data_IF_375126746667
#
_entry.id   IF_375126746667
#
_cell.length_a   1.000
_cell.length_b   1.000
_cell.length_c   1.000
_cell.angle_alpha   90.00
_cell.angle_beta   90.00
_cell.angle_gamma   90.00
#
_symmetry.space_group_name_H-M   'P 1'
#
loop_
_entity.id
_entity.type
_entity.pdbx_description
1 polymer ?
2 non-polymer ?
3 non-polymer ?
4 non-polymer ?
5 non-polymer ?
6 non-polymer ?
7 non-polymer ?
8 water ?
#
# COMPACT_ATOMS: atom_id res chain seq x y z
N UNK A 1 -7.00 -14.16 -17.68
CA UNK A 1 -6.73 -13.97 -19.12
C UNK A 1 -5.26 -14.33 -19.40
N UNK A 2 -5.04 -15.28 -20.34
CA UNK A 2 -3.68 -15.76 -20.64
C UNK A 2 -2.81 -14.74 -21.40
N UNK A 3 -1.49 -14.83 -21.19
CA UNK A 3 -0.53 -14.03 -21.96
C UNK A 3 0.72 -14.87 -22.21
N UNK A 4 1.62 -14.43 -23.12
CA UNK A 4 2.75 -15.31 -23.40
C UNK A 4 3.60 -15.57 -22.18
N UNK A 5 4.12 -16.79 -22.09
CA UNK A 5 5.01 -17.20 -21.02
C UNK A 5 6.28 -16.32 -20.93
N UNK A 6 6.88 -16.07 -22.08
CA UNK A 6 8.05 -15.23 -22.15
C UNK A 6 7.75 -14.14 -23.18
N UNK A 7 7.08 -13.07 -22.76
CA UNK A 7 6.78 -12.06 -23.75
C UNK A 7 8.01 -11.29 -24.28
N UNK A 8 9.08 -11.18 -23.49
CA UNK A 8 10.22 -10.38 -23.90
C UNK A 8 9.87 -8.90 -23.87
N UNK A 9 10.78 -8.10 -24.40
CA UNK A 9 10.58 -6.64 -24.41
C UNK A 9 11.56 -6.07 -25.42
N UNK A 10 11.58 -4.74 -25.56
CA UNK A 10 12.60 -4.13 -26.38
C UNK A 10 12.89 -2.75 -25.82
N UNK A 11 13.89 -2.07 -26.37
CA UNK A 11 14.42 -0.91 -25.69
C UNK A 11 13.57 0.31 -26.02
N UNK A 12 12.75 0.24 -27.07
CA UNK A 12 11.75 1.26 -27.32
C UNK A 12 10.69 1.22 -26.16
N UNK A 13 10.19 0.03 -25.86
CA UNK A 13 9.28 -0.18 -24.74
C UNK A 13 9.95 0.13 -23.41
N UNK A 14 11.22 -0.24 -23.24
CA UNK A 14 11.91 -0.02 -21.94
C UNK A 14 11.98 1.47 -21.62
N UNK A 15 12.28 2.27 -22.64
CA UNK A 15 12.48 3.73 -22.51
C UNK A 15 11.23 4.57 -22.68
N UNK A 16 10.14 3.93 -23.08
CA UNK A 16 8.94 4.65 -23.49
C UNK A 16 8.38 5.41 -22.30
N UNK A 17 7.97 6.66 -22.54
CA UNK A 17 7.38 7.56 -21.57
C UNK A 17 6.02 8.02 -22.05
N UNK A 18 5.03 8.05 -21.17
CA UNK A 18 3.77 8.74 -21.46
C UNK A 18 4.05 10.24 -21.32
N UNK A 19 3.40 11.07 -22.18
CA UNK A 19 3.57 12.55 -22.15
C UNK A 19 2.75 13.17 -21.01
N UNK A 20 3.36 13.11 -19.83
CA UNK A 20 2.86 13.63 -18.58
C UNK A 20 3.73 14.80 -18.13
N UNK A 21 3.04 15.83 -17.63
CA UNK A 21 3.56 17.01 -16.93
C UNK A 21 3.95 16.54 -15.49
N UNK A 22 5.09 15.89 -15.32
CA UNK A 22 5.50 15.40 -13.97
C UNK A 22 6.07 16.59 -13.23
N UNK A 23 5.71 16.76 -11.95
CA UNK A 23 6.33 17.82 -11.15
C UNK A 23 6.81 17.28 -9.80
N UNK A 24 7.70 18.03 -9.16
CA UNK A 24 8.08 17.76 -7.79
C UNK A 24 7.44 18.77 -6.85
N UNK A 25 7.45 18.43 -5.56
CA UNK A 25 7.03 19.37 -4.52
C UNK A 25 7.87 20.65 -4.54
N UNK A 26 9.19 20.51 -4.67
CA UNK A 26 10.11 21.65 -4.82
C UNK A 26 9.75 22.55 -6.00
N UNK A 27 9.42 21.95 -7.15
CA UNK A 27 9.01 22.74 -8.33
C UNK A 27 7.69 23.47 -8.06
N UNK A 28 6.76 22.81 -7.37
CA UNK A 28 5.50 23.46 -7.04
C UNK A 28 5.80 24.65 -6.09
N UNK A 29 6.59 24.41 -5.04
CA UNK A 29 6.92 25.47 -4.10
C UNK A 29 7.58 26.65 -4.84
N UNK A 30 8.52 26.32 -5.72
CA UNK A 30 9.23 27.31 -6.54
C UNK A 30 8.26 28.11 -7.43
N UNK A 31 7.27 27.42 -8.03
CA UNK A 31 6.29 28.11 -8.91
C UNK A 31 5.40 29.10 -8.11
N UNK A 32 5.31 28.90 -6.80
CA UNK A 32 4.49 29.72 -5.95
C UNK A 32 5.29 30.79 -5.23
N UNK A 33 6.61 30.84 -5.45
CA UNK A 33 7.46 31.72 -4.65
C UNK A 33 7.03 33.17 -4.92
N UNK A 34 6.88 33.92 -3.83
CA UNK A 34 6.42 35.31 -3.91
C UNK A 34 4.93 35.45 -3.64
N UNK A 35 4.17 34.36 -3.81
CA UNK A 35 2.74 34.43 -3.61
C UNK A 35 2.39 34.40 -2.13
N UNK A 36 1.55 35.37 -1.67
CA UNK A 36 1.17 35.42 -0.27
C UNK A 36 0.28 34.23 0.12
N UNK A 37 0.04 34.04 1.42
CA UNK A 37 -0.83 32.95 1.84
C UNK A 37 -2.15 32.83 1.05
N UNK A 38 -2.54 31.60 0.74
CA UNK A 38 -3.78 31.35 0.00
C UNK A 38 -4.48 30.11 0.57
N UNK A 39 -5.73 29.87 0.19
CA UNK A 39 -6.34 28.60 0.55
C UNK A 39 -5.94 27.51 -0.45
N UNK A 40 -5.57 26.35 0.07
CA UNK A 40 -5.29 25.18 -0.80
C UNK A 40 -6.06 23.99 -0.22
N UNK A 41 -6.31 22.99 -1.06
CA UNK A 41 -7.13 21.87 -0.63
C UNK A 41 -6.53 20.56 -1.01
N UNK A 42 -6.92 19.54 -0.24
CA UNK A 42 -6.47 18.15 -0.45
C UNK A 42 -7.67 17.20 -0.40
N UNK A 43 -7.78 16.33 -1.39
CA UNK A 43 -8.60 15.15 -1.24
C UNK A 43 -7.96 14.33 -0.09
N UNK A 44 -8.69 13.39 0.52
CA UNK A 44 -8.07 12.57 1.58
C UNK A 44 -7.59 11.17 1.09
N UNK A 45 -8.53 10.34 0.65
CA UNK A 45 -8.28 8.94 0.34
C UNK A 45 -7.41 8.71 -0.90
N UNK A 46 -6.29 8.01 -0.64
CA UNK A 46 -5.23 7.82 -1.62
C UNK A 46 -4.53 9.11 -2.06
N UNK A 47 -4.72 10.20 -1.34
CA UNK A 47 -4.03 11.46 -1.63
C UNK A 47 -3.13 11.79 -0.43
N UNK A 48 -3.71 11.76 0.78
CA UNK A 48 -2.90 11.92 2.02
C UNK A 48 -2.86 10.71 2.92
N UNK A 49 -3.91 9.87 2.83
CA UNK A 49 -4.03 8.65 3.60
C UNK A 49 -4.29 7.46 2.68
N UNK A 50 -3.47 6.43 2.81
CA UNK A 50 -3.84 5.12 2.28
C UNK A 50 -4.87 4.51 3.22
N UNK A 51 -6.15 4.67 2.89
CA UNK A 51 -7.23 4.35 3.78
C UNK A 51 -7.89 3.04 3.36
N UNK A 52 -7.39 2.38 2.31
CA UNK A 52 -7.94 1.08 1.90
C UNK A 52 -8.21 0.07 3.04
N UNK A 53 -7.34 0.03 4.09
CA UNK A 53 -7.60 -0.88 5.22
C UNK A 53 -9.03 -0.75 5.76
N UNK A 54 -9.48 0.49 6.03
CA UNK A 54 -10.81 0.72 6.59
C UNK A 54 -11.91 0.41 5.62
N UNK A 55 -11.69 0.76 4.35
CA UNK A 55 -12.68 0.45 3.30
C UNK A 55 -12.79 -1.05 3.01
N UNK A 56 -11.64 -1.71 2.97
CA UNK A 56 -11.58 -3.19 2.81
C UNK A 56 -12.30 -3.89 3.97
N UNK A 57 -11.94 -3.52 5.19
CA UNK A 57 -12.66 -3.98 6.37
C UNK A 57 -14.17 -3.68 6.32
N UNK A 58 -14.55 -2.47 5.91
CA UNK A 58 -15.95 -2.10 5.84
C UNK A 58 -16.71 -3.00 4.88
N UNK A 59 -16.14 -3.22 3.70
CA UNK A 59 -16.75 -4.04 2.66
C UNK A 59 -17.00 -5.44 3.21
N UNK A 60 -15.94 -6.05 3.79
CA UNK A 60 -16.02 -7.40 4.38
C UNK A 60 -17.09 -7.48 5.43
N UNK A 61 -17.21 -6.44 6.26
CA UNK A 61 -18.18 -6.38 7.39
C UNK A 61 -19.64 -6.09 6.93
N UNK A 62 -19.80 -5.12 6.04
CA UNK A 62 -21.12 -4.62 5.72
C UNK A 62 -21.68 -5.10 4.39
N UNK A 63 -20.84 -5.34 3.38
CA UNK A 63 -21.34 -5.82 2.08
C UNK A 63 -20.31 -6.66 1.32
N UNK A 64 -20.03 -7.89 1.82
CA UNK A 64 -18.95 -8.74 1.30
C UNK A 64 -18.98 -8.86 -0.21
N UNK A 65 -20.18 -8.93 -0.78
CA UNK A 65 -20.35 -9.20 -2.20
C UNK A 65 -20.97 -8.02 -2.99
N UNK A 66 -20.80 -6.79 -2.51
CA UNK A 66 -21.21 -5.59 -3.25
C UNK A 66 -20.50 -4.33 -2.75
N UNK A 67 -21.02 -3.16 -3.14
CA UNK A 67 -20.46 -1.85 -2.74
C UNK A 67 -21.44 -1.08 -1.87
N UNK A 68 -22.44 -1.79 -1.34
CA UNK A 68 -23.49 -1.17 -0.57
C UNK A 68 -22.97 -0.56 0.73
N UNK A 69 -21.83 -1.03 1.19
CA UNK A 69 -21.26 -0.49 2.43
C UNK A 69 -21.01 1.01 2.25
N UNK A 70 -20.72 1.42 1.02
CA UNK A 70 -20.42 2.81 0.74
C UNK A 70 -21.63 3.74 0.89
N UNK A 71 -22.82 3.15 1.05
CA UNK A 71 -24.04 3.91 1.21
C UNK A 71 -24.67 3.53 2.57
N UNK A 72 -23.87 2.95 3.46
CA UNK A 72 -24.36 2.47 4.78
C UNK A 72 -23.87 3.45 5.86
N UNK A 73 -24.81 4.09 6.63
CA UNK A 73 -24.33 5.10 7.58
C UNK A 73 -23.57 4.52 8.74
N UNK A 74 -23.78 3.24 9.03
CA UNK A 74 -23.02 2.58 10.11
C UNK A 74 -21.56 2.41 9.71
N UNK A 75 -21.32 2.07 8.45
CA UNK A 75 -19.96 2.03 7.90
C UNK A 75 -19.23 3.39 8.07
N UNK A 76 -19.88 4.48 7.66
CA UNK A 76 -19.31 5.83 7.75
C UNK A 76 -19.00 6.28 9.18
N UNK A 77 -19.88 5.97 10.12
CA UNK A 77 -19.58 6.21 11.52
C UNK A 77 -18.27 5.57 11.96
N UNK A 78 -18.04 4.28 11.59
CA UNK A 78 -16.78 3.58 11.94
C UNK A 78 -15.58 4.19 11.23
N UNK A 79 -15.76 4.47 9.93
CA UNK A 79 -14.66 4.87 9.03
C UNK A 79 -14.19 6.25 9.43
N UNK A 80 -15.15 7.11 9.82
CA UNK A 80 -14.86 8.51 10.17
C UNK A 80 -14.49 8.72 11.62
N UNK A 81 -14.66 7.70 12.43
CA UNK A 81 -14.45 7.80 13.87
C UNK A 81 -13.50 6.74 14.45
N UNK A 82 -12.47 6.37 13.68
CA UNK A 82 -11.43 5.51 14.23
C UNK A 82 -10.70 4.60 13.27
N UNK A 83 -11.38 4.15 12.24
CA UNK A 83 -10.69 3.21 11.34
C UNK A 83 -9.51 3.83 10.60
N UNK A 84 -9.41 5.18 10.59
CA UNK A 84 -8.19 5.84 10.04
C UNK A 84 -6.93 5.62 10.90
N UNK A 85 -7.09 5.06 12.09
CA UNK A 85 -5.94 4.64 12.89
C UNK A 85 -5.09 3.62 12.12
N UNK A 86 -5.76 2.88 11.23
CA UNK A 86 -5.13 1.92 10.30
C UNK A 86 -4.72 2.55 8.96
N UNK A 87 -5.06 3.82 8.73
CA UNK A 87 -4.76 4.44 7.46
C UNK A 87 -3.30 4.92 7.47
N UNK A 88 -2.57 4.71 6.38
CA UNK A 88 -1.13 5.00 6.34
C UNK A 88 -0.92 6.35 5.67
N UNK A 89 -0.36 7.31 6.41
CA UNK A 89 -0.08 8.65 5.83
C UNK A 89 0.88 8.51 4.64
N UNK A 90 0.65 9.28 3.58
CA UNK A 90 1.55 9.28 2.45
C UNK A 90 2.66 10.33 2.64
N UNK A 91 3.88 9.94 2.30
CA UNK A 91 5.08 10.80 2.31
C UNK A 91 4.90 12.05 1.46
N UNK A 92 4.30 11.92 0.27
CA UNK A 92 4.06 13.09 -0.61
C UNK A 92 3.19 14.14 0.07
N UNK A 93 2.22 13.67 0.85
CA UNK A 93 1.36 14.53 1.61
C UNK A 93 2.12 15.20 2.74
N UNK A 94 3.01 14.48 3.42
CA UNK A 94 3.86 15.11 4.42
C UNK A 94 4.67 16.24 3.81
N UNK A 95 5.26 15.98 2.64
CA UNK A 95 6.04 17.01 1.93
C UNK A 95 5.17 18.18 1.49
N UNK A 96 4.00 17.86 0.94
CA UNK A 96 3.07 18.90 0.46
C UNK A 96 2.51 19.77 1.60
N UNK A 97 2.02 19.10 2.64
CA UNK A 97 1.49 19.78 3.81
C UNK A 97 2.60 20.60 4.48
N UNK A 98 3.80 20.02 4.71
CA UNK A 98 4.95 20.85 5.18
C UNK A 98 5.19 22.10 4.33
N UNK A 99 5.18 21.93 3.02
CA UNK A 99 5.44 23.06 2.12
C UNK A 99 4.37 24.16 2.23
N UNK A 100 3.09 23.76 2.27
CA UNK A 100 1.99 24.72 2.44
C UNK A 100 1.97 25.40 3.84
N UNK A 101 2.42 24.68 4.87
CA UNK A 101 2.63 25.29 6.18
C UNK A 101 3.78 26.34 6.15
N UNK A 102 4.90 25.98 5.53
CA UNK A 102 5.98 26.93 5.23
C UNK A 102 5.45 28.19 4.53
N UNK A 103 4.56 28.03 3.55
CA UNK A 103 3.99 29.16 2.83
C UNK A 103 3.02 29.99 3.66
N UNK A 104 2.54 29.47 4.78
CA UNK A 104 1.47 30.16 5.52
C UNK A 104 0.09 29.98 4.89
N UNK A 105 -0.05 28.96 4.03
CA UNK A 105 -1.36 28.70 3.37
C UNK A 105 -2.37 28.11 4.35
N UNK A 106 -3.64 28.42 4.09
CA UNK A 106 -4.75 27.81 4.75
C UNK A 106 -5.01 26.43 4.09
N UNK A 107 -5.05 25.39 4.91
CA UNK A 107 -5.15 24.04 4.37
C UNK A 107 -6.54 23.48 4.67
N UNK A 108 -7.19 23.00 3.60
CA UNK A 108 -8.50 22.36 3.70
C UNK A 108 -8.43 20.94 3.18
N UNK A 109 -9.26 20.07 3.75
CA UNK A 109 -9.44 18.71 3.22
C UNK A 109 -10.87 18.57 2.76
N UNK A 110 -11.03 18.22 1.49
CA UNK A 110 -12.36 18.12 0.91
C UNK A 110 -12.56 16.68 0.45
N UNK A 111 -13.42 15.95 1.16
CA UNK A 111 -13.50 14.55 0.95
C UNK A 111 -14.85 14.13 0.41
N UNK A 112 -14.87 13.09 -0.42
CA UNK A 112 -16.12 12.47 -0.90
C UNK A 112 -16.81 11.54 0.12
N UNK A 113 -16.14 11.25 1.23
CA UNK A 113 -16.77 10.53 2.33
C UNK A 113 -18.07 11.21 2.78
N UNK A 114 -19.05 10.39 3.21
CA UNK A 114 -20.32 10.88 3.74
C UNK A 114 -20.15 11.53 5.12
N UNK A 115 -20.78 12.69 5.31
CA UNK A 115 -20.78 13.35 6.62
C UNK A 115 -21.37 12.42 7.68
N UNK A 116 -20.87 12.51 8.90
CA UNK A 116 -21.41 11.70 10.01
C UNK A 116 -21.64 12.67 11.15
N UNK A 117 -22.33 12.21 12.19
CA UNK A 117 -22.62 13.03 13.36
C UNK A 117 -21.32 13.52 14.02
N UNK A 118 -20.35 12.63 14.14
CA UNK A 118 -19.05 13.03 14.66
C UNK A 118 -17.96 12.49 13.70
N UNK A 119 -16.78 13.11 13.78
CA UNK A 119 -15.67 12.68 12.99
C UNK A 119 -14.38 12.94 13.76
N UNK A 120 -13.46 11.98 13.71
CA UNK A 120 -12.13 12.12 14.33
C UNK A 120 -11.05 12.22 13.21
N UNK A 121 -11.52 12.38 11.98
CA UNK A 121 -10.61 12.48 10.84
C UNK A 121 -9.71 13.74 10.89
N UNK A 122 -10.29 14.89 11.23
CA UNK A 122 -9.54 16.16 11.29
C UNK A 122 -8.43 16.03 12.31
N UNK A 123 -8.75 15.39 13.42
CA UNK A 123 -7.76 15.13 14.49
C UNK A 123 -6.59 14.23 13.97
N UNK A 124 -6.93 13.08 13.37
CA UNK A 124 -5.95 12.15 12.78
C UNK A 124 -5.03 12.88 11.75
N UNK A 125 -5.59 13.75 10.94
CA UNK A 125 -4.82 14.47 9.94
C UNK A 125 -3.91 15.49 10.59
N UNK A 126 -4.44 16.28 11.54
CA UNK A 126 -3.67 17.40 12.12
C UNK A 126 -2.51 16.84 12.95
N UNK A 127 -2.76 15.66 13.52
CA UNK A 127 -1.77 14.91 14.29
C UNK A 127 -0.72 14.22 13.43
N UNK A 128 -1.16 13.35 12.51
CA UNK A 128 -0.22 12.63 11.64
C UNK A 128 0.70 13.54 10.86
N UNK A 129 0.18 14.69 10.43
CA UNK A 129 0.91 15.56 9.50
C UNK A 129 1.44 16.84 10.15
N UNK A 130 1.31 16.90 11.48
CA UNK A 130 1.91 17.93 12.31
C UNK A 130 1.46 19.29 11.82
N UNK A 131 0.13 19.45 11.71
CA UNK A 131 -0.48 20.64 11.11
C UNK A 131 -0.87 21.64 12.19
N UNK A 132 -0.25 22.82 12.15
CA UNK A 132 -0.56 23.82 13.21
C UNK A 132 -2.04 24.22 13.19
N UNK A 133 -2.57 24.59 14.36
CA UNK A 133 -3.95 25.08 14.46
C UNK A 133 -4.25 26.16 13.40
N UNK A 134 -3.30 27.05 13.15
CA UNK A 134 -3.65 28.16 12.27
C UNK A 134 -3.85 27.78 10.78
N UNK A 135 -3.07 26.82 10.30
CA UNK A 135 -3.20 26.30 8.95
C UNK A 135 -4.31 25.29 8.81
N UNK A 136 -4.68 24.63 9.90
CA UNK A 136 -5.65 23.53 9.85
C UNK A 136 -7.11 24.04 9.74
N UNK A 137 -7.93 23.35 8.96
CA UNK A 137 -9.35 23.62 8.92
C UNK A 137 -10.08 22.32 9.02
N UNK A 138 -11.21 22.31 9.71
CA UNK A 138 -11.93 21.02 9.87
C UNK A 138 -12.29 20.40 8.52
N UNK A 139 -12.15 19.08 8.42
CA UNK A 139 -12.45 18.36 7.20
C UNK A 139 -13.87 18.71 6.69
N UNK A 140 -13.95 18.99 5.39
CA UNK A 140 -15.21 19.18 4.65
C UNK A 140 -15.61 17.84 4.03
N UNK A 141 -16.66 17.23 4.61
CA UNK A 141 -17.27 15.99 4.12
C UNK A 141 -18.31 16.35 3.07
N UNK A 142 -17.90 16.33 1.81
CA UNK A 142 -18.74 16.82 0.75
C UNK A 142 -19.69 15.70 0.25
N UNK A 143 -19.43 14.46 0.69
CA UNK A 143 -20.24 13.32 0.28
C UNK A 143 -20.08 12.93 -1.18
N UNK A 144 -20.84 11.92 -1.61
CA UNK A 144 -20.70 11.45 -2.99
C UNK A 144 -22.06 11.25 -3.62
N UNK A 145 -22.25 11.84 -4.79
CA UNK A 145 -23.53 11.72 -5.48
C UNK A 145 -23.23 11.56 -6.95
N UNK A 146 -23.27 10.30 -7.45
CA UNK A 146 -22.88 10.00 -8.84
C UNK A 146 -23.67 10.88 -9.84
N UNK A 147 -23.00 11.39 -10.86
CA UNK A 147 -23.61 12.37 -11.73
C UNK A 147 -23.25 13.78 -11.29
N UNK A 148 -22.80 13.93 -10.05
CA UNK A 148 -22.48 15.28 -9.54
C UNK A 148 -21.09 15.35 -8.88
N UNK A 149 -20.31 16.38 -9.23
CA UNK A 149 -19.07 16.62 -8.50
C UNK A 149 -19.39 17.43 -7.23
N UNK A 150 -19.43 16.75 -6.07
CA UNK A 150 -19.76 17.41 -4.80
C UNK A 150 -18.63 18.35 -4.23
N UNK A 151 -17.42 18.30 -4.79
CA UNK A 151 -16.28 19.13 -4.29
C UNK A 151 -16.27 20.56 -4.85
N UNK A 152 -16.69 20.72 -6.10
CA UNK A 152 -16.53 22.00 -6.82
C UNK A 152 -17.02 23.21 -6.05
N UNK A 153 -18.25 23.14 -5.56
CA UNK A 153 -18.81 24.25 -4.79
C UNK A 153 -18.04 24.56 -3.48
N UNK A 154 -17.49 23.53 -2.84
CA UNK A 154 -16.60 23.75 -1.69
C UNK A 154 -15.30 24.46 -2.04
N UNK A 155 -14.64 24.07 -3.14
CA UNK A 155 -13.44 24.82 -3.57
C UNK A 155 -13.76 26.29 -3.87
N UNK A 156 -14.91 26.53 -4.49
CA UNK A 156 -15.39 27.89 -4.74
C UNK A 156 -15.60 28.66 -3.44
N UNK A 157 -16.35 28.03 -2.53
CA UNK A 157 -16.69 28.62 -1.25
C UNK A 157 -15.47 28.95 -0.41
N UNK A 158 -14.47 28.07 -0.38
CA UNK A 158 -13.29 28.31 0.45
C UNK A 158 -12.17 29.06 -0.29
N UNK A 159 -12.46 29.55 -1.48
CA UNK A 159 -11.44 30.19 -2.34
C UNK A 159 -10.13 29.38 -2.53
N UNK A 160 -10.27 28.06 -2.66
CA UNK A 160 -9.13 27.15 -2.85
C UNK A 160 -8.52 27.36 -4.24
N UNK A 161 -7.22 27.66 -4.30
CA UNK A 161 -6.50 27.99 -5.54
C UNK A 161 -5.72 26.81 -6.13
N UNK A 162 -5.43 25.83 -5.27
CA UNK A 162 -4.69 24.61 -5.65
C UNK A 162 -5.44 23.48 -4.98
N UNK A 163 -5.79 22.47 -5.77
CA UNK A 163 -6.38 21.24 -5.26
C UNK A 163 -5.59 19.99 -5.66
N UNK A 164 -5.25 19.17 -4.65
CA UNK A 164 -4.51 17.94 -4.82
C UNK A 164 -5.41 16.74 -4.68
N UNK A 165 -5.29 15.79 -5.59
CA UNK A 165 -6.10 14.58 -5.47
C UNK A 165 -5.69 13.48 -6.39
N UNK A 166 -6.12 12.26 -6.08
CA UNK A 166 -5.79 11.11 -6.95
C UNK A 166 -6.82 10.81 -8.05
N UNK A 167 -8.07 11.28 -7.88
CA UNK A 167 -9.16 10.91 -8.76
C UNK A 167 -9.49 11.97 -9.81
N UNK A 168 -10.10 11.53 -10.88
CA UNK A 168 -10.46 12.42 -11.98
C UNK A 168 -11.35 13.53 -11.47
N UNK A 169 -12.30 13.17 -10.59
CA UNK A 169 -13.17 14.20 -9.96
C UNK A 169 -12.46 15.29 -9.12
N UNK A 170 -11.28 14.99 -8.58
CA UNK A 170 -10.50 15.98 -7.88
C UNK A 170 -9.99 17.03 -8.85
N UNK A 171 -9.46 16.56 -9.98
CA UNK A 171 -8.92 17.42 -11.01
C UNK A 171 -10.01 18.21 -11.71
N UNK A 172 -11.11 17.56 -12.05
CA UNK A 172 -12.26 18.26 -12.62
C UNK A 172 -12.90 19.31 -11.69
N UNK A 173 -12.89 19.07 -10.36
CA UNK A 173 -13.38 20.07 -9.42
C UNK A 173 -12.53 21.34 -9.46
N UNK A 174 -11.20 21.16 -9.42
CA UNK A 174 -10.28 22.29 -9.54
C UNK A 174 -10.52 23.03 -10.85
N UNK A 175 -10.62 22.29 -11.96
CA UNK A 175 -10.88 22.88 -13.27
C UNK A 175 -12.19 23.69 -13.28
N UNK A 176 -13.25 23.11 -12.70
CA UNK A 176 -14.55 23.78 -12.59
C UNK A 176 -14.45 25.19 -12.03
N UNK A 177 -13.53 25.42 -11.09
CA UNK A 177 -13.44 26.71 -10.39
C UNK A 177 -12.21 27.54 -10.82
N UNK A 178 -11.48 27.03 -11.81
CA UNK A 178 -10.23 27.65 -12.28
C UNK A 178 -9.08 27.54 -11.30
N UNK A 179 -9.16 26.57 -10.37
CA UNK A 179 -8.03 26.27 -9.49
C UNK A 179 -7.04 25.36 -10.21
N UNK A 180 -5.81 25.33 -9.69
CA UNK A 180 -4.76 24.48 -10.23
C UNK A 180 -4.93 23.10 -9.64
N UNK A 181 -5.36 22.15 -10.48
CA UNK A 181 -5.53 20.77 -10.04
C UNK A 181 -4.27 19.96 -10.26
N UNK A 182 -3.82 19.30 -9.20
CA UNK A 182 -2.56 18.58 -9.23
C UNK A 182 -2.79 17.12 -8.80
N UNK A 183 -2.30 16.20 -9.62
CA UNK A 183 -2.62 14.79 -9.39
C UNK A 183 -1.57 14.10 -8.52
N UNK A 184 -2.03 13.21 -7.63
CA UNK A 184 -1.23 12.34 -6.80
C UNK A 184 -1.54 10.91 -7.31
N UNK A 185 -0.51 10.06 -7.43
CA UNK A 185 -0.72 8.67 -7.83
C UNK A 185 -1.43 7.86 -6.77
N UNK A 186 -2.49 7.16 -7.16
CA UNK A 186 -3.05 6.14 -6.29
C UNK A 186 -2.14 4.89 -6.23
N UNK A 187 -1.83 4.43 -5.02
CA UNK A 187 -1.02 3.24 -4.85
C UNK A 187 -1.66 2.00 -5.48
N UNK A 188 -0.80 1.15 -6.06
CA UNK A 188 -1.27 -0.03 -6.78
C UNK A 188 -1.89 -1.10 -5.87
N UNK A 189 -1.65 -1.00 -4.54
CA UNK A 189 -2.26 -1.92 -3.60
C UNK A 189 -3.52 -1.30 -2.98
N UNK A 190 -3.96 -0.13 -3.48
CA UNK A 190 -5.28 0.42 -3.13
C UNK A 190 -6.34 -0.61 -3.53
N UNK A 191 -7.39 -0.76 -2.73
CA UNK A 191 -8.51 -1.60 -3.11
C UNK A 191 -9.55 -0.80 -3.91
N UNK A 192 -9.28 0.49 -4.13
CA UNK A 192 -10.15 1.30 -4.99
C UNK A 192 -9.60 1.22 -6.42
N UNK A 193 -10.26 0.39 -7.25
CA UNK A 193 -9.79 0.10 -8.59
C UNK A 193 -10.94 0.30 -9.62
N UNK A 194 -10.60 0.50 -10.91
CA UNK A 194 -9.25 0.58 -11.45
C UNK A 194 -8.48 1.88 -11.03
N UNK A 195 -7.16 1.82 -11.13
CA UNK A 195 -6.33 3.00 -10.95
C UNK A 195 -6.73 4.07 -11.99
N UNK A 196 -6.76 5.33 -11.57
CA UNK A 196 -7.06 6.46 -12.48
C UNK A 196 -5.88 6.64 -13.41
N UNK A 197 -6.13 7.19 -14.59
CA UNK A 197 -5.05 7.65 -15.49
C UNK A 197 -4.61 9.05 -15.07
N UNK A 198 -3.63 9.08 -14.17
CA UNK A 198 -2.99 10.32 -13.74
C UNK A 198 -2.43 11.01 -14.97
N UNK A 199 -2.75 12.29 -15.15
CA UNK A 199 -2.26 13.03 -16.32
C UNK A 199 -3.31 13.10 -17.44
N UNK A 200 -4.46 12.46 -17.26
CA UNK A 200 -5.45 12.35 -18.36
C UNK A 200 -6.13 13.66 -18.78
N UNK A 201 -6.03 14.73 -17.99
CA UNK A 201 -6.57 16.03 -18.39
C UNK A 201 -5.44 17.04 -18.74
N UNK A 202 -4.21 16.52 -18.92
CA UNK A 202 -3.01 17.37 -19.10
C UNK A 202 -2.56 18.09 -17.82
N UNK A 203 -3.04 17.65 -16.66
CA UNK A 203 -2.73 18.29 -15.37
C UNK A 203 -1.32 17.82 -14.91
N UNK A 204 -0.71 18.60 -14.03
CA UNK A 204 0.56 18.21 -13.40
C UNK A 204 0.32 17.01 -12.52
N UNK A 205 1.29 16.09 -12.51
CA UNK A 205 1.25 14.89 -11.67
C UNK A 205 2.54 14.88 -10.84
N UNK A 206 2.42 14.60 -9.56
CA UNK A 206 3.59 14.64 -8.64
C UNK A 206 4.32 13.31 -8.74
N UNK A 207 5.62 13.40 -8.97
CA UNK A 207 6.48 12.23 -9.10
C UNK A 207 6.46 11.47 -7.80
N UNK A 208 6.54 10.15 -7.89
CA UNK A 208 6.76 9.25 -6.75
C UNK A 208 5.72 9.38 -5.65
N UNK A 209 4.53 9.81 -6.03
CA UNK A 209 3.49 10.22 -5.09
C UNK A 209 2.56 9.07 -4.72
N UNK A 210 2.95 7.84 -5.09
CA UNK A 210 2.23 6.65 -4.69
C UNK A 210 2.45 6.25 -3.21
N UNK A 211 3.43 6.85 -2.54
CA UNK A 211 3.73 6.47 -1.17
C UNK A 211 4.00 7.74 -0.35
N UNK B 1 24.73 14.76 -4.23
CA UNK B 1 24.03 16.09 -4.24
C UNK B 1 25.02 17.16 -4.74
N UNK B 2 24.53 18.20 -5.47
CA UNK B 2 23.16 18.72 -5.63
C UNK B 2 22.06 17.74 -6.07
N UNK B 3 20.87 17.98 -5.52
CA UNK B 3 19.60 17.41 -6.00
C UNK B 3 18.88 18.59 -6.68
N UNK B 4 19.03 18.72 -8.02
CA UNK B 4 18.59 19.93 -8.71
C UNK B 4 17.06 20.10 -8.72
N UNK B 5 16.62 21.36 -8.78
CA UNK B 5 15.21 21.70 -9.03
C UNK B 5 14.67 20.95 -10.24
N UNK B 6 15.44 21.00 -11.32
CA UNK B 6 15.11 20.39 -12.59
C UNK B 6 16.22 19.40 -12.94
N UNK B 7 16.13 18.17 -12.41
CA UNK B 7 17.21 17.19 -12.56
C UNK B 7 17.41 16.80 -14.01
N UNK B 8 16.31 16.73 -14.78
CA UNK B 8 16.38 16.16 -16.12
C UNK B 8 16.69 14.67 -16.07
N UNK B 9 16.80 14.07 -17.25
CA UNK B 9 17.16 12.67 -17.38
C UNK B 9 17.81 12.48 -18.74
N UNK B 10 18.14 11.24 -19.07
CA UNK B 10 18.66 10.89 -20.37
C UNK B 10 18.14 9.48 -20.69
N UNK B 11 18.23 9.07 -21.95
CA UNK B 11 17.59 7.82 -22.39
C UNK B 11 18.35 6.55 -21.95
N UNK B 12 19.62 6.69 -21.58
CA UNK B 12 20.35 5.58 -20.92
C UNK B 12 19.74 5.30 -19.55
N UNK B 13 19.48 6.36 -18.76
CA UNK B 13 18.79 6.18 -17.45
C UNK B 13 17.33 5.73 -17.61
N UNK B 14 16.64 6.22 -18.64
CA UNK B 14 15.25 5.86 -18.85
C UNK B 14 15.10 4.36 -19.13
N UNK B 15 15.99 3.83 -19.96
CA UNK B 15 15.95 2.41 -20.34
C UNK B 15 16.75 1.48 -19.39
N UNK B 16 17.39 2.08 -18.39
CA UNK B 16 18.32 1.33 -17.56
C UNK B 16 17.59 0.22 -16.82
N UNK B 17 18.16 -0.98 -16.82
CA UNK B 17 17.58 -2.11 -16.08
C UNK B 17 18.63 -2.58 -15.10
N UNK B 18 18.22 -2.90 -13.86
CA UNK B 18 19.08 -3.64 -12.95
C UNK B 18 19.11 -5.10 -13.42
N UNK B 19 20.26 -5.78 -13.24
CA UNK B 19 20.38 -7.15 -13.69
C UNK B 19 19.73 -8.14 -12.68
N UNK B 20 18.42 -8.31 -12.83
CA UNK B 20 17.60 -9.11 -11.98
C UNK B 20 16.97 -10.24 -12.79
N UNK B 21 16.94 -11.46 -12.21
CA UNK B 21 16.20 -12.64 -12.77
C UNK B 21 14.72 -12.46 -12.38
N UNK B 22 14.00 -11.67 -13.18
CA UNK B 22 12.56 -11.50 -12.98
C UNK B 22 11.84 -12.75 -13.47
N UNK B 23 10.84 -13.20 -12.73
CA UNK B 23 9.95 -14.28 -13.17
C UNK B 23 8.48 -13.88 -12.97
N UNK B 24 7.60 -14.63 -13.62
CA UNK B 24 6.16 -14.43 -13.50
C UNK B 24 5.65 -15.68 -12.79
N UNK B 25 4.44 -15.62 -12.26
CA UNK B 25 3.83 -16.81 -11.68
C UNK B 25 3.69 -17.92 -12.72
N UNK B 26 3.33 -17.52 -13.94
CA UNK B 26 3.18 -18.45 -15.07
C UNK B 26 4.47 -19.25 -15.36
N UNK B 27 5.64 -18.59 -15.28
CA UNK B 27 6.92 -19.23 -15.49
C UNK B 27 7.32 -20.16 -14.33
N UNK B 28 7.06 -19.72 -13.09
CA UNK B 28 7.25 -20.60 -11.96
C UNK B 28 6.44 -21.87 -12.11
N UNK B 29 5.15 -21.71 -12.44
CA UNK B 29 4.28 -22.87 -12.67
C UNK B 29 4.83 -23.79 -13.77
N UNK B 30 5.28 -23.19 -14.88
CA UNK B 30 5.89 -23.95 -15.97
C UNK B 30 7.15 -24.74 -15.50
N UNK B 31 7.95 -24.12 -14.64
CA UNK B 31 9.17 -24.74 -14.10
C UNK B 31 8.84 -25.94 -13.20
N UNK B 32 7.61 -25.99 -12.72
CA UNK B 32 7.19 -27.05 -11.82
C UNK B 32 6.47 -28.21 -12.53
N UNK B 33 6.14 -28.05 -13.81
CA UNK B 33 5.36 -29.05 -14.57
C UNK B 33 5.98 -30.47 -14.51
N UNK B 34 5.21 -31.40 -13.97
CA UNK B 34 5.63 -32.79 -13.81
C UNK B 34 6.27 -33.07 -12.47
N UNK B 35 6.57 -32.03 -11.71
CA UNK B 35 7.06 -32.20 -10.33
C UNK B 35 5.87 -32.60 -9.45
N UNK B 36 6.02 -33.73 -8.71
CA UNK B 36 5.05 -34.21 -7.72
C UNK B 36 4.70 -33.14 -6.70
N UNK B 37 3.48 -33.21 -6.11
CA UNK B 37 3.10 -32.38 -4.98
C UNK B 37 4.19 -32.27 -3.95
N UNK B 38 4.43 -31.03 -3.51
CA UNK B 38 5.51 -30.78 -2.56
C UNK B 38 5.07 -29.78 -1.49
N UNK B 39 5.88 -29.61 -0.43
CA UNK B 39 5.61 -28.53 0.50
C UNK B 39 6.24 -27.20 0.00
N UNK B 40 5.46 -26.12 0.06
CA UNK B 40 5.97 -24.78 -0.27
C UNK B 40 5.64 -23.84 0.89
N UNK B 41 6.46 -22.81 1.09
CA UNK B 41 6.24 -21.88 2.19
C UNK B 41 6.15 -20.44 1.71
N UNK B 42 5.45 -19.64 2.52
CA UNK B 42 5.30 -18.19 2.34
C UNK B 42 5.61 -17.47 3.66
N UNK B 43 6.43 -16.42 3.57
CA UNK B 43 6.43 -15.37 4.56
C UNK B 43 5.02 -14.75 4.56
N UNK B 44 4.66 -14.05 5.63
CA UNK B 44 3.35 -13.39 5.64
C UNK B 44 3.43 -11.92 5.27
N UNK B 45 4.18 -11.14 6.04
CA UNK B 45 4.14 -9.70 5.93
C UNK B 45 4.83 -9.12 4.68
N UNK B 46 4.06 -8.39 3.90
CA UNK B 46 4.49 -7.85 2.62
C UNK B 46 4.79 -8.93 1.59
N UNK B 47 4.32 -10.15 1.84
CA UNK B 47 4.51 -11.25 0.87
C UNK B 47 3.12 -11.67 0.42
N UNK B 48 2.25 -11.94 1.40
CA UNK B 48 0.88 -12.31 1.06
C UNK B 48 -0.13 -11.26 1.62
N UNK B 49 0.21 -10.64 2.77
CA UNK B 49 -0.60 -9.55 3.34
C UNK B 49 0.17 -8.25 3.43
N UNK B 50 -0.44 -7.19 2.91
CA UNK B 50 0.00 -5.80 3.23
C UNK B 50 -0.54 -5.48 4.62
N UNK B 51 0.26 -5.76 5.65
CA UNK B 51 -0.19 -5.75 7.04
C UNK B 51 0.29 -4.50 7.73
N UNK B 52 0.92 -3.58 7.01
CA UNK B 52 1.37 -2.31 7.62
C UNK B 52 0.27 -1.49 8.35
N UNK B 53 -1.03 -1.57 7.93
CA UNK B 53 -2.09 -0.86 8.70
C UNK B 53 -2.04 -1.24 10.20
N UNK B 54 -2.04 -2.55 10.50
CA UNK B 54 -1.93 -3.02 11.90
C UNK B 54 -0.62 -2.67 12.58
N UNK B 55 0.50 -2.82 11.86
CA UNK B 55 1.80 -2.38 12.38
C UNK B 55 1.88 -0.87 12.60
N UNK B 56 1.34 -0.07 11.66
CA UNK B 56 1.21 1.39 11.85
C UNK B 56 0.42 1.72 13.11
N UNK B 57 -0.76 1.13 13.20
CA UNK B 57 -1.64 1.24 14.36
C UNK B 57 -0.89 0.88 15.64
N UNK B 58 -0.16 -0.24 15.61
CA UNK B 58 0.57 -0.73 16.77
C UNK B 58 1.65 0.25 17.18
N UNK B 59 2.44 0.71 16.22
CA UNK B 59 3.48 1.72 16.50
C UNK B 59 2.87 2.98 17.15
N UNK B 60 1.86 3.54 16.47
CA UNK B 60 1.22 4.76 16.91
C UNK B 60 0.64 4.63 18.34
N UNK B 61 0.08 3.46 18.65
CA UNK B 61 -0.50 3.12 19.96
C UNK B 61 0.53 2.77 21.04
N UNK B 62 1.57 2.00 20.70
CA UNK B 62 2.43 1.41 21.73
C UNK B 62 3.83 1.99 21.86
N UNK B 63 4.32 2.66 20.82
CA UNK B 63 5.69 3.19 20.83
C UNK B 63 5.88 4.26 19.73
N UNK B 64 5.16 5.39 19.85
CA UNK B 64 5.11 6.37 18.74
C UNK B 64 6.44 6.83 18.14
N UNK B 65 7.55 6.66 18.84
CA UNK B 65 8.83 7.19 18.34
C UNK B 65 9.87 6.13 17.96
N UNK B 66 9.69 4.93 18.50
CA UNK B 66 10.61 3.82 18.29
C UNK B 66 9.89 2.59 17.70
N UNK B 67 10.61 1.48 17.68
CA UNK B 67 10.06 0.25 17.19
C UNK B 67 9.88 -0.74 18.34
N UNK B 68 9.66 -0.20 19.54
CA UNK B 68 9.52 -1.03 20.74
C UNK B 68 8.26 -1.91 20.74
N UNK B 69 7.21 -1.43 20.04
CA UNK B 69 5.96 -2.16 19.88
C UNK B 69 6.21 -3.55 19.30
N UNK B 70 7.26 -3.69 18.49
CA UNK B 70 7.60 -4.96 17.87
C UNK B 70 8.03 -6.02 18.88
N UNK B 71 8.20 -5.64 20.14
CA UNK B 71 8.54 -6.62 21.19
C UNK B 71 7.60 -6.45 22.37
N UNK B 72 6.42 -5.93 22.06
CA UNK B 72 5.40 -5.71 23.06
C UNK B 72 4.33 -6.78 22.93
N UNK B 73 4.22 -7.71 23.89
CA UNK B 73 3.19 -8.77 23.78
C UNK B 73 1.76 -8.27 23.58
N UNK B 74 1.45 -7.10 24.14
CA UNK B 74 0.10 -6.53 24.04
C UNK B 74 -0.21 -6.22 22.58
N UNK B 75 0.76 -5.61 21.88
CA UNK B 75 0.67 -5.39 20.44
C UNK B 75 0.45 -6.68 19.67
N UNK B 76 1.26 -7.71 19.91
CA UNK B 76 1.11 -8.99 19.20
C UNK B 76 -0.24 -9.68 19.40
N UNK B 77 -0.78 -9.62 20.61
CA UNK B 77 -2.09 -10.17 20.91
C UNK B 77 -3.16 -9.49 20.04
N UNK B 78 -2.98 -8.20 19.77
CA UNK B 78 -3.88 -7.44 18.91
C UNK B 78 -3.62 -7.73 17.44
N UNK B 79 -2.34 -7.72 17.07
CA UNK B 79 -1.91 -7.96 15.69
C UNK B 79 -2.29 -9.35 15.16
N UNK B 80 -2.13 -10.37 16.01
CA UNK B 80 -2.40 -11.77 15.61
C UNK B 80 -3.85 -12.23 15.84
N UNK B 81 -4.69 -11.36 16.40
CA UNK B 81 -6.06 -11.75 16.72
C UNK B 81 -7.12 -10.79 16.17
N UNK B 82 -6.86 -10.18 15.03
CA UNK B 82 -7.92 -9.48 14.36
C UNK B 82 -7.50 -8.26 13.56
N UNK B 83 -6.32 -7.69 13.84
CA UNK B 83 -5.92 -6.46 13.15
C UNK B 83 -5.60 -6.76 11.69
N UNK B 84 -5.33 -8.04 11.37
CA UNK B 84 -5.22 -8.43 9.96
C UNK B 84 -6.52 -8.38 9.15
N UNK B 85 -7.67 -8.14 9.79
CA UNK B 85 -8.89 -7.77 9.05
C UNK B 85 -8.70 -6.46 8.27
N UNK B 86 -7.73 -5.65 8.70
CA UNK B 86 -7.37 -4.43 7.98
C UNK B 86 -6.15 -4.65 7.06
N UNK B 87 -5.60 -5.87 7.04
CA UNK B 87 -4.51 -6.16 6.12
C UNK B 87 -5.07 -6.39 4.72
N UNK B 88 -4.33 -5.92 3.71
CA UNK B 88 -4.76 -6.01 2.33
C UNK B 88 -4.00 -7.13 1.63
N UNK B 89 -4.71 -8.19 1.26
CA UNK B 89 -4.15 -9.37 0.54
C UNK B 89 -3.54 -8.92 -0.81
N UNK B 90 -2.42 -9.55 -1.15
CA UNK B 90 -1.65 -9.27 -2.35
C UNK B 90 -2.13 -10.17 -3.47
N UNK B 91 -2.40 -9.57 -4.64
CA UNK B 91 -2.83 -10.29 -5.83
C UNK B 91 -1.78 -11.34 -6.23
N UNK B 92 -0.50 -10.99 -6.04
CA UNK B 92 0.58 -11.94 -6.37
C UNK B 92 0.43 -13.22 -5.52
N UNK B 93 0.07 -13.04 -4.26
CA UNK B 93 -0.16 -14.17 -3.38
C UNK B 93 -1.40 -14.98 -3.80
N UNK B 94 -2.45 -14.28 -4.19
CA UNK B 94 -3.66 -14.98 -4.69
C UNK B 94 -3.26 -15.87 -5.82
N UNK B 95 -2.46 -15.35 -6.76
CA UNK B 95 -2.04 -16.16 -7.93
C UNK B 95 -1.15 -17.33 -7.56
N UNK B 96 -0.13 -17.07 -6.74
CA UNK B 96 0.79 -18.14 -6.27
C UNK B 96 0.08 -19.28 -5.54
N UNK B 97 -0.79 -18.91 -4.62
CA UNK B 97 -1.45 -19.87 -3.75
C UNK B 97 -2.49 -20.63 -4.59
N UNK B 98 -3.27 -19.93 -5.42
CA UNK B 98 -4.14 -20.65 -6.36
C UNK B 98 -3.38 -21.71 -7.19
N UNK B 99 -2.23 -21.35 -7.74
CA UNK B 99 -1.54 -22.32 -8.54
C UNK B 99 -0.89 -23.49 -7.75
N UNK B 100 -0.42 -23.21 -6.54
CA UNK B 100 0.11 -24.27 -5.65
C UNK B 100 -1.02 -25.16 -5.15
N UNK B 101 -2.18 -24.58 -4.87
CA UNK B 101 -3.34 -25.40 -4.53
C UNK B 101 -3.71 -26.29 -5.75
N UNK B 102 -3.78 -25.69 -6.95
CA UNK B 102 -4.08 -26.43 -8.17
C UNK B 102 -3.11 -27.61 -8.44
N UNK B 103 -1.85 -27.44 -8.05
CA UNK B 103 -0.82 -28.51 -8.10
C UNK B 103 -1.04 -29.60 -7.03
N UNK B 104 -1.80 -29.31 -6.00
CA UNK B 104 -1.91 -30.24 -4.89
C UNK B 104 -0.79 -30.10 -3.88
N UNK B 105 -0.11 -28.94 -3.88
CA UNK B 105 1.00 -28.69 -2.95
C UNK B 105 0.52 -28.48 -1.50
N UNK B 106 1.36 -28.87 -0.54
CA UNK B 106 1.16 -28.50 0.86
C UNK B 106 1.62 -27.04 0.99
N UNK B 107 0.81 -26.21 1.65
CA UNK B 107 1.11 -24.78 1.80
C UNK B 107 1.36 -24.43 3.27
N UNK B 108 2.57 -23.90 3.53
CA UNK B 108 2.98 -23.45 4.86
C UNK B 108 3.18 -21.94 4.89
N UNK B 109 2.88 -21.34 6.03
CA UNK B 109 3.22 -19.96 6.27
C UNK B 109 4.17 -19.93 7.46
N UNK B 110 5.33 -19.32 7.24
CA UNK B 110 6.32 -19.19 8.30
C UNK B 110 6.66 -17.72 8.53
N UNK B 111 6.32 -17.19 9.71
CA UNK B 111 6.42 -15.77 10.02
C UNK B 111 7.39 -15.49 11.19
N UNK B 112 8.04 -14.33 11.15
CA UNK B 112 8.87 -13.87 12.27
C UNK B 112 8.06 -13.14 13.33
N UNK B 113 6.76 -12.95 13.10
CA UNK B 113 5.89 -12.36 14.15
C UNK B 113 6.04 -13.15 15.45
N UNK B 114 5.86 -12.46 16.58
CA UNK B 114 5.93 -13.15 17.89
C UNK B 114 4.68 -14.00 18.11
N UNK B 115 4.87 -15.23 18.65
CA UNK B 115 3.71 -16.07 18.92
C UNK B 115 2.83 -15.49 20.04
N UNK B 116 1.57 -15.89 20.05
CA UNK B 116 0.60 -15.39 20.99
C UNK B 116 -0.18 -16.60 21.40
N UNK B 117 -0.96 -16.46 22.46
CA UNK B 117 -1.60 -17.63 23.05
C UNK B 117 -2.62 -18.17 22.08
N UNK B 118 -3.34 -17.26 21.41
CA UNK B 118 -4.20 -17.62 20.30
C UNK B 118 -3.83 -16.78 19.04
N UNK B 119 -4.28 -17.24 17.87
CA UNK B 119 -4.08 -16.47 16.65
C UNK B 119 -5.19 -16.78 15.66
N UNK B 120 -5.64 -15.76 14.96
CA UNK B 120 -6.64 -15.89 13.91
C UNK B 120 -6.04 -15.62 12.52
N UNK B 121 -4.71 -15.52 12.46
CA UNK B 121 -4.01 -15.33 11.19
C UNK B 121 -4.18 -16.52 10.25
N UNK B 122 -4.02 -17.74 10.76
CA UNK B 122 -4.24 -18.95 9.95
C UNK B 122 -5.61 -18.89 9.23
N UNK B 123 -6.65 -18.57 10.00
CA UNK B 123 -8.01 -18.41 9.47
C UNK B 123 -8.14 -17.27 8.46
N UNK B 124 -7.64 -16.08 8.79
CA UNK B 124 -7.65 -14.95 7.83
C UNK B 124 -7.05 -15.35 6.48
N UNK B 125 -5.92 -16.07 6.51
CA UNK B 125 -5.19 -16.51 5.32
C UNK B 125 -6.00 -17.55 4.50
N UNK B 126 -6.41 -18.62 5.19
CA UNK B 126 -7.20 -19.67 4.55
C UNK B 126 -8.47 -19.09 3.90
N UNK B 127 -9.11 -18.14 4.57
CA UNK B 127 -10.33 -17.48 4.09
C UNK B 127 -10.08 -16.51 2.94
N UNK B 128 -9.11 -15.62 3.09
CA UNK B 128 -8.90 -14.63 2.01
C UNK B 128 -8.35 -15.21 0.70
N UNK B 129 -7.57 -16.28 0.82
CA UNK B 129 -6.91 -16.91 -0.30
C UNK B 129 -7.60 -18.22 -0.72
N UNK B 130 -8.70 -18.56 -0.04
CA UNK B 130 -9.53 -19.73 -0.40
C UNK B 130 -8.68 -21.01 -0.41
N UNK B 131 -7.95 -21.23 0.69
CA UNK B 131 -7.01 -22.35 0.77
C UNK B 131 -7.73 -23.53 1.40
N UNK B 132 -7.88 -24.63 0.65
CA UNK B 132 -8.55 -25.79 1.27
C UNK B 132 -7.81 -26.23 2.53
N UNK B 133 -8.54 -26.74 3.53
CA UNK B 133 -7.94 -27.20 4.78
C UNK B 133 -6.89 -28.24 4.56
N UNK B 134 -7.07 -29.02 3.52
CA UNK B 134 -6.13 -30.06 3.11
C UNK B 134 -4.75 -29.51 2.74
N UNK B 135 -4.75 -28.41 1.97
CA UNK B 135 -3.51 -27.77 1.58
C UNK B 135 -2.94 -26.90 2.71
N UNK B 136 -3.85 -26.42 3.59
CA UNK B 136 -3.52 -25.39 4.58
C UNK B 136 -2.83 -26.03 5.77
N UNK B 137 -1.87 -25.31 6.37
CA UNK B 137 -1.27 -25.71 7.63
C UNK B 137 -1.25 -24.52 8.58
N UNK B 138 -1.43 -24.76 9.89
CA UNK B 138 -1.46 -23.59 10.81
C UNK B 138 -0.20 -22.76 10.66
N UNK B 139 -0.31 -21.44 10.75
CA UNK B 139 0.88 -20.56 10.69
C UNK B 139 1.96 -21.00 11.66
N UNK B 140 3.19 -21.09 11.17
CA UNK B 140 4.39 -21.27 12.00
C UNK B 140 5.02 -19.93 12.40
N UNK B 141 5.01 -19.66 13.71
CA UNK B 141 5.74 -18.53 14.31
C UNK B 141 7.16 -18.97 14.64
N UNK B 142 8.10 -18.58 13.76
CA UNK B 142 9.51 -18.94 13.82
C UNK B 142 10.35 -17.93 14.60
N UNK B 143 11.45 -18.39 15.18
CA UNK B 143 12.43 -17.46 15.78
C UNK B 143 13.43 -18.08 16.75
N UNK B 144 14.08 -17.22 17.54
CA UNK B 144 15.20 -17.62 18.37
C UNK B 144 14.87 -17.74 19.89
N UNK B 145 13.65 -17.36 20.30
CA UNK B 145 13.25 -17.49 21.71
C UNK B 145 13.23 -18.97 22.18
N UNK B 146 13.35 -19.21 23.52
CA UNK B 146 13.06 -20.54 24.05
C UNK B 146 11.74 -21.09 23.55
N UNK B 147 11.76 -22.37 23.15
CA UNK B 147 10.56 -23.03 22.66
C UNK B 147 10.28 -22.74 21.19
N UNK B 148 11.17 -21.98 20.54
CA UNK B 148 11.01 -21.73 19.09
C UNK B 148 12.09 -22.39 18.27
N UNK B 149 11.80 -22.57 16.99
CA UNK B 149 12.82 -22.93 15.99
C UNK B 149 12.89 -21.87 14.90
N UNK B 150 14.06 -21.69 14.31
CA UNK B 150 14.31 -20.59 13.35
C UNK B 150 13.56 -20.83 12.03
N UNK B 151 13.41 -19.82 11.15
CA UNK B 151 12.76 -20.06 9.80
C UNK B 151 13.40 -21.26 9.11
N UNK B 152 14.74 -21.23 8.97
CA UNK B 152 15.56 -22.31 8.35
C UNK B 152 15.25 -23.70 8.89
N UNK B 153 15.26 -23.85 10.21
CA UNK B 153 14.96 -25.16 10.85
C UNK B 153 13.56 -25.67 10.48
N UNK B 154 12.61 -24.74 10.44
CA UNK B 154 11.25 -25.03 10.01
C UNK B 154 11.14 -25.46 8.57
N UNK B 155 11.89 -24.79 7.68
CA UNK B 155 11.88 -25.14 6.24
C UNK B 155 12.45 -26.56 6.04
N UNK B 156 13.53 -26.86 6.76
CA UNK B 156 14.10 -28.20 6.78
C UNK B 156 13.09 -29.21 7.33
N UNK B 157 12.46 -28.89 8.47
CA UNK B 157 11.53 -29.80 9.12
C UNK B 157 10.34 -30.16 8.26
N UNK B 158 9.74 -29.15 7.62
CA UNK B 158 8.57 -29.39 6.78
C UNK B 158 8.98 -29.69 5.33
N UNK B 159 10.26 -29.95 5.07
CA UNK B 159 10.72 -30.26 3.69
C UNK B 159 10.22 -29.24 2.64
N UNK B 160 10.28 -27.95 2.96
CA UNK B 160 9.72 -26.94 2.08
C UNK B 160 10.70 -26.77 0.93
N UNK B 161 10.22 -26.83 -0.32
CA UNK B 161 11.13 -26.77 -1.47
C UNK B 161 11.25 -25.38 -2.09
N UNK B 162 10.24 -24.55 -1.85
CA UNK B 162 10.18 -23.19 -2.36
C UNK B 162 9.73 -22.32 -1.22
N UNK B 163 10.39 -21.16 -1.02
CA UNK B 163 9.95 -20.24 -0.03
C UNK B 163 9.84 -18.85 -0.68
N UNK B 164 8.65 -18.26 -0.55
CA UNK B 164 8.38 -16.91 -1.09
C UNK B 164 8.51 -15.95 0.03
N UNK B 165 9.25 -14.87 -0.20
CA UNK B 165 9.34 -13.79 0.80
C UNK B 165 9.85 -12.44 0.28
N UNK B 166 9.60 -11.38 1.02
CA UNK B 166 10.09 -10.06 0.62
C UNK B 166 11.42 -9.66 1.28
N UNK B 167 11.80 -10.34 2.36
CA UNK B 167 12.95 -9.90 3.14
C UNK B 167 14.17 -10.71 2.80
N UNK B 168 15.34 -10.11 3.01
CA UNK B 168 16.61 -10.84 2.75
C UNK B 168 16.64 -12.18 3.52
N UNK B 169 16.16 -12.16 4.76
CA UNK B 169 16.24 -13.37 5.60
C UNK B 169 15.31 -14.50 5.15
N UNK B 170 14.29 -14.12 4.36
CA UNK B 170 13.42 -15.10 3.73
C UNK B 170 14.22 -15.87 2.71
N UNK B 171 14.99 -15.13 1.89
CA UNK B 171 15.77 -15.74 0.79
C UNK B 171 16.97 -16.54 1.36
N UNK B 172 17.66 -15.97 2.33
CA UNK B 172 18.80 -16.68 2.94
C UNK B 172 18.35 -17.95 3.70
N UNK B 173 17.15 -17.92 4.29
CA UNK B 173 16.60 -19.09 4.97
C UNK B 173 16.38 -20.24 3.99
N UNK B 174 15.77 -19.94 2.83
CA UNK B 174 15.62 -20.91 1.76
C UNK B 174 16.99 -21.43 1.25
N UNK B 175 17.93 -20.50 1.02
CA UNK B 175 19.27 -20.86 0.53
C UNK B 175 20.00 -21.76 1.57
N UNK B 176 19.93 -21.41 2.85
CA UNK B 176 20.56 -22.23 3.89
C UNK B 176 20.13 -23.70 3.89
N UNK B 177 18.91 -23.99 3.42
CA UNK B 177 18.42 -25.37 3.39
C UNK B 177 18.38 -25.98 1.98
N UNK B 178 18.91 -25.28 0.98
CA UNK B 178 18.83 -25.76 -0.39
C UNK B 178 17.47 -25.58 -1.07
N UNK B 179 16.61 -24.76 -0.49
CA UNK B 179 15.30 -24.53 -1.09
C UNK B 179 15.41 -23.37 -2.08
N UNK B 180 14.42 -23.28 -2.96
CA UNK B 180 14.38 -22.25 -3.99
C UNK B 180 13.75 -21.03 -3.34
N UNK B 181 14.54 -19.98 -3.07
CA UNK B 181 14.00 -18.75 -2.47
C UNK B 181 13.52 -17.86 -3.60
N UNK B 182 12.27 -17.40 -3.50
CA UNK B 182 11.70 -16.52 -4.52
C UNK B 182 11.21 -15.20 -3.88
N UNK B 183 11.67 -14.08 -4.43
CA UNK B 183 11.46 -12.77 -3.82
C UNK B 183 10.15 -12.14 -4.28
N UNK B 184 9.42 -11.59 -3.33
CA UNK B 184 8.28 -10.74 -3.62
C UNK B 184 8.66 -9.29 -3.29
N UNK B 185 8.26 -8.36 -4.14
CA UNK B 185 8.46 -6.92 -3.87
C UNK B 185 7.62 -6.42 -2.70
N UNK B 186 8.31 -5.75 -1.77
CA UNK B 186 7.68 -4.96 -0.72
C UNK B 186 7.09 -3.66 -1.32
N UNK B 187 5.80 -3.40 -1.06
CA UNK B 187 5.12 -2.16 -1.54
C UNK B 187 5.79 -0.93 -0.96
N UNK B 188 5.98 0.11 -1.78
CA UNK B 188 6.65 1.33 -1.34
C UNK B 188 5.89 2.12 -0.25
N UNK B 189 4.61 1.83 -0.07
CA UNK B 189 3.81 2.38 1.03
C UNK B 189 3.82 1.49 2.29
N UNK B 190 4.60 0.40 2.30
CA UNK B 190 4.87 -0.33 3.54
C UNK B 190 5.52 0.60 4.54
N UNK B 191 5.18 0.43 5.82
CA UNK B 191 5.88 1.16 6.87
C UNK B 191 7.15 0.41 7.37
N UNK B 192 7.46 -0.74 6.77
CA UNK B 192 8.69 -1.46 7.05
C UNK B 192 9.78 -1.03 6.06
N UNK B 193 10.59 -0.09 6.52
CA UNK B 193 11.51 0.65 5.68
C UNK B 193 12.90 0.53 6.32
N UNK B 194 13.98 0.59 5.51
CA UNK B 194 13.99 0.78 4.05
C UNK B 194 13.53 -0.49 3.29
N UNK B 195 13.09 -0.30 2.06
CA UNK B 195 12.69 -1.44 1.20
C UNK B 195 13.93 -2.31 0.94
N UNK B 196 13.77 -3.64 0.91
CA UNK B 196 14.88 -4.54 0.56
C UNK B 196 15.33 -4.35 -0.88
N UNK B 197 16.60 -4.67 -1.15
CA UNK B 197 17.08 -4.78 -2.52
C UNK B 197 16.66 -6.18 -3.01
N UNK B 198 15.46 -6.27 -3.59
CA UNK B 198 14.98 -7.49 -4.22
C UNK B 198 15.97 -7.92 -5.31
N UNK B 199 16.38 -9.18 -5.28
CA UNK B 199 17.40 -9.65 -6.27
C UNK B 199 18.84 -9.54 -5.75
N UNK B 200 19.02 -9.08 -4.52
CA UNK B 200 20.39 -8.82 -3.97
C UNK B 200 21.26 -10.07 -3.89
N UNK B 201 20.65 -11.24 -3.97
CA UNK B 201 21.37 -12.54 -3.87
C UNK B 201 21.35 -13.33 -5.16
N UNK B 202 20.96 -12.70 -6.26
CA UNK B 202 20.78 -13.40 -7.52
C UNK B 202 19.53 -14.28 -7.60
N UNK B 203 18.62 -14.15 -6.63
CA UNK B 203 17.38 -14.94 -6.62
C UNK B 203 16.39 -14.43 -7.66
N UNK B 204 15.47 -15.30 -8.04
CA UNK B 204 14.30 -14.90 -8.85
C UNK B 204 13.44 -13.87 -8.11
N UNK B 205 12.93 -12.89 -8.85
CA UNK B 205 12.03 -11.92 -8.24
C UNK B 205 10.77 -11.93 -9.09
N UNK B 206 9.61 -12.00 -8.45
CA UNK B 206 8.35 -11.97 -9.18
C UNK B 206 7.98 -10.56 -9.70
N UNK B 207 7.74 -10.47 -11.00
CA UNK B 207 7.30 -9.22 -11.58
C UNK B 207 6.03 -8.75 -10.89
N UNK B 208 5.94 -7.44 -10.73
CA UNK B 208 4.71 -6.72 -10.33
C UNK B 208 4.09 -7.24 -9.04
N UNK B 209 4.94 -7.81 -8.19
CA UNK B 209 4.53 -8.45 -6.94
C UNK B 209 4.37 -7.46 -5.78
N UNK B 210 4.40 -6.14 -6.04
CA UNK B 210 4.16 -5.15 -5.00
C UNK B 210 2.69 -5.01 -4.58
N UNK B 211 1.78 -5.69 -5.30
CA UNK B 211 0.34 -5.56 -5.00
C UNK B 211 -0.40 -6.90 -5.14
#
# INVERSE_FOLDING_TARGET
SPSPLNPGTNVARLAEQAPIHWVSVAQIENSLAGRPPMAVGFDIDDTVLFSSPGFWRGKKTFSPESEDYLKNPVFWEKMNNGWDEFSIPKEVARQLIDMHVRRGDAIFFVTGRSPTKTETVSKTLADNFHIPATNMNPVIFAGDKPGQNTKSQWLQDKNIRIFYGDSDNDITAARDVGARGIRILRASNSTYKPLPQAGAFGEEVIVNSEY
SPSPLNPGTNVARLAEQAPIHWVSVAQIENSLAGRPPMAVGFDIDDTVLFSSPGFWRGKKTFSPESEDYLKNPVFWEKMNNGWDEFSIPKEVARQLIDMHVRRGDAIFFVTGRSPTKTETVSKTLADNFHIPATNMNPVIFAGDKPGQNTKSQWLQDKNIRIFYGDSDNDITAARDVGARGIRILRASNSTYKPLPQAGAFGEEVIVNSEY
#
